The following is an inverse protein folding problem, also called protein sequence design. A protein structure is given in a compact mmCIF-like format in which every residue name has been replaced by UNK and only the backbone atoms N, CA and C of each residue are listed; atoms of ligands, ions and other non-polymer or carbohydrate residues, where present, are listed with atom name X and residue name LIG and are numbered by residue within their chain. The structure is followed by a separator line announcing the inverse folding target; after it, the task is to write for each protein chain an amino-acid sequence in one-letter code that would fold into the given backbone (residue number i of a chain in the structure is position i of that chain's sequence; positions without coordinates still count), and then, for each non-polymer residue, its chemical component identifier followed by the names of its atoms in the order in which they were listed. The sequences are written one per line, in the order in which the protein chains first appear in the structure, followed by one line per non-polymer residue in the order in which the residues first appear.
data_IF_322910277265
#
_entry.id   IF_322910277265
#
_cell.length_a   1.000
_cell.length_b   1.000
_cell.length_c   1.000
_cell.angle_alpha   90.00
_cell.angle_beta   90.00
_cell.angle_gamma   90.00
#
_symmetry.space_group_name_H-M   'P 1'
#
loop_
_entity.id
_entity.type
_entity.pdbx_description
1 polymer ?
#
# COMPACT_ATOMS: atom_id res chain seq x y z
N UNK A 1 -21.17 1.71 -3.77
CA UNK A 1 -20.64 1.84 -5.05
C UNK A 1 -21.10 3.16 -5.53
N UNK A 2 -22.79 3.34 -5.17
CA UNK A 2 -23.91 4.24 -6.04
C UNK A 2 -23.31 6.10 -5.08
N UNK A 3 -23.24 5.89 -4.17
CA UNK A 3 -22.53 7.30 -3.64
C UNK A 3 -21.34 7.79 -3.79
N UNK A 4 -20.32 6.35 -3.45
CA UNK A 4 -19.23 7.19 -4.15
C UNK A 4 -19.43 7.36 -5.34
N UNK A 5 -19.52 6.52 -6.74
CA UNK A 5 -19.86 6.90 -7.98
C UNK A 5 -19.96 8.46 -8.74
N UNK A 6 -20.82 9.02 -7.50
CA UNK A 6 -21.12 10.70 -8.10
C UNK A 6 -20.13 11.35 -7.35
N UNK A 7 -19.09 11.11 -6.57
CA UNK A 7 -17.73 12.17 -6.31
C UNK A 7 -17.45 12.39 -8.06
N UNK A 8 -16.68 13.21 -8.42
CA UNK A 8 -15.69 13.24 -9.52
C UNK A 8 -14.77 12.37 -8.73
N UNK A 9 -14.24 12.04 -10.05
CA UNK A 9 -13.22 11.17 -9.95
C UNK A 9 -11.53 12.58 -10.04
N UNK A 10 -12.13 13.88 -9.99
CA UNK A 10 -10.95 14.87 -10.12
C UNK A 10 -11.31 15.80 -8.92
N UNK A 11 -12.10 14.95 -8.12
CA UNK A 11 -11.93 15.46 -6.56
C UNK A 11 -11.76 14.34 -5.52
N UNK A 12 -11.91 13.22 -5.74
CA UNK A 12 -12.16 11.81 -5.50
C UNK A 12 -10.57 11.55 -4.90
N UNK A 13 -9.94 12.41 -3.67
CA UNK A 13 -8.81 12.37 -2.94
C UNK A 13 -8.60 11.07 -2.44
N UNK A 14 -9.68 10.17 -2.11
CA UNK A 14 -8.85 8.92 -1.34
C UNK A 14 -9.12 8.01 -2.58
N UNK A 15 -9.00 8.18 -4.17
CA UNK A 15 -8.94 7.11 -4.77
C UNK A 15 -9.59 5.89 -5.00
N UNK A 16 -10.52 6.12 -4.75
CA UNK A 16 -11.32 4.81 -5.21
C UNK A 16 -12.51 5.02 -5.79
N UNK A 17 -12.88 6.14 -6.60
CA UNK A 17 -13.79 6.19 -8.12
C UNK A 17 -13.05 5.00 -9.25
N UNK A 18 -13.94 4.21 -9.74
CA UNK A 18 -13.37 3.59 -10.50
C UNK A 18 -12.94 3.87 -11.98
N UNK A 19 -12.73 5.06 -12.14
CA UNK A 19 -11.73 5.66 -13.09
C UNK A 19 -10.48 5.98 -12.45
N UNK A 20 -10.06 6.45 -11.60
CA UNK A 20 -8.92 6.56 -10.70
C UNK A 20 -8.20 5.38 -10.55
N UNK A 21 -9.36 3.78 -10.20
CA UNK A 21 -8.88 2.33 -10.16
C UNK A 21 -7.95 2.00 -11.42
N UNK A 22 -8.99 2.84 -12.86
CA UNK A 22 -8.61 1.93 -14.48
C UNK A 22 -7.65 2.65 -14.22
N UNK A 23 -7.58 4.08 -13.95
CA UNK A 23 -6.63 5.29 -14.18
C UNK A 23 -4.78 4.46 -14.13
N UNK A 24 -5.54 3.93 -12.62
CA UNK A 24 -4.21 3.31 -11.88
C UNK A 24 -3.70 2.15 -13.00
N UNK A 25 -4.56 1.12 -12.83
CA UNK A 25 -4.15 -0.26 -13.70
C UNK A 25 -3.71 -0.03 -15.24
N UNK A 26 -4.07 0.78 -15.98
CA UNK A 26 -3.85 1.61 -17.52
C UNK A 26 -2.64 2.16 -17.97
N UNK A 27 -1.89 2.73 -16.42
CA UNK A 27 -0.63 3.49 -16.43
C UNK A 27 -1.35 5.27 -16.86
N UNK A 28 -2.31 5.55 -16.59
CA UNK A 28 -2.97 6.96 -16.78
C UNK A 28 -2.85 7.90 -15.86
N UNK A 29 -2.87 8.86 -15.71
CA UNK A 29 -3.36 9.73 -14.61
C UNK A 29 -4.34 9.71 -13.87
N UNK A 30 -4.68 9.90 -12.14
CA UNK A 30 -5.58 9.76 -11.74
C UNK A 30 -5.17 9.91 -10.11
N UNK A 31 -5.87 10.22 -9.43
CA UNK A 31 -5.52 9.54 -8.24
C UNK A 31 -5.11 8.69 -7.03
N UNK A 32 -4.28 8.30 -6.73
CA UNK A 32 -4.06 6.63 -5.94
C UNK A 32 -4.69 6.55 -5.01
N UNK A 33 -5.05 5.24 -4.35
CA UNK A 33 -5.49 5.19 -3.14
C UNK A 33 -4.50 5.44 -1.99
N UNK A 34 -4.75 6.23 -1.30
CA UNK A 34 -4.05 6.52 0.13
C UNK A 34 -3.03 5.84 0.50
N UNK A 35 -4.24 4.16 1.38
CA UNK A 35 -2.92 3.45 1.51
C UNK A 35 -2.34 2.41 1.08
N UNK A 36 -2.20 2.50 -0.33
CA UNK A 36 -0.96 2.01 -1.50
C UNK A 36 -0.35 2.83 -1.64
N UNK A 37 -0.19 4.39 -2.06
CA UNK A 37 0.56 5.19 -1.83
C UNK A 37 1.16 5.13 -0.66
N UNK A 38 0.75 5.19 0.37
CA UNK A 38 1.51 5.20 1.55
C UNK A 38 2.67 4.58 2.12
N UNK A 39 2.19 3.17 1.31
CA UNK A 39 2.80 2.03 1.15
C UNK A 39 4.02 2.18 0.26
N UNK A 40 4.36 2.39 -0.69
CA UNK A 40 5.30 3.08 -1.56
C UNK A 40 6.33 3.92 -1.49
N UNK A 41 5.87 4.87 -0.40
CA UNK A 41 6.68 5.98 0.40
C UNK A 41 7.41 5.45 1.42
N UNK A 42 6.51 4.42 1.89
CA UNK A 42 7.31 3.73 3.38
C UNK A 42 8.48 3.17 2.52
N UNK A 43 8.45 2.33 1.79
CA UNK A 43 9.35 1.63 1.11
C UNK A 43 10.79 1.95 0.50
N UNK A 44 10.13 3.38 -0.35
CA UNK A 44 11.32 4.55 -0.30
C UNK A 44 11.71 4.84 0.58
N UNK A 45 11.34 4.69 1.55
CA UNK A 45 12.06 5.92 2.69
C UNK A 45 12.77 5.12 3.46
N UNK A 46 12.90 3.83 3.24
CA UNK A 46 14.27 2.86 3.95
C UNK A 46 15.62 2.89 2.89
N UNK A 47 15.41 3.90 1.77
CA UNK A 47 16.49 3.50 0.91
C UNK A 47 16.43 2.56 -0.10
N UNK A 48 15.51 1.48 -0.06
CA UNK A 48 15.43 0.09 -1.00
C UNK A 48 14.84 0.54 -2.04
N UNK A 49 15.05 -0.06 -3.91
CA UNK A 49 14.75 -0.17 -4.46
C UNK A 49 13.89 -0.79 -4.53
N UNK A 50 12.56 -0.52 -5.21
CA UNK A 50 11.33 -1.50 -5.46
C UNK A 50 11.92 -2.37 -6.71
N UNK A 51 12.46 -1.33 -7.56
CA UNK A 51 12.84 -2.31 -9.21
C UNK A 51 13.53 -3.52 -8.64
N UNK A 52 13.22 -4.38 -9.67
CA UNK A 52 13.52 -5.74 -9.96
C UNK A 52 13.39 -6.51 -8.84
N UNK A 53 12.69 -6.04 -7.94
CA UNK A 53 12.65 -6.88 -5.84
C UNK A 53 11.54 -7.80 -6.51
N UNK A 54 10.98 -8.82 -5.59
CA UNK A 54 10.14 -9.80 -5.34
C UNK A 54 9.21 -8.88 -4.25
N UNK A 55 7.69 -8.45 -4.53
CA UNK A 55 6.92 -7.60 -4.15
C UNK A 55 5.98 -9.38 -3.79
N UNK A 56 5.74 -9.62 -2.71
CA UNK A 56 4.58 -10.12 -2.06
C UNK A 56 3.19 -9.65 -1.65
N UNK A 57 2.09 -9.58 -1.89
CA UNK A 57 1.20 -8.95 -1.12
C UNK A 57 0.36 -9.80 -0.86
N UNK A 58 0.18 -9.76 0.64
CA UNK A 58 -0.93 -11.15 1.24
C UNK A 58 -2.28 -10.19 1.36
N UNK A 59 -3.28 -10.67 0.47
CA UNK A 59 -4.18 -9.65 0.65
C UNK A 59 -4.83 -9.12 -0.76
N UNK A 60 -6.03 -9.05 -1.52
CA UNK A 60 -6.53 -8.86 -2.22
C UNK A 60 -7.88 -7.96 -2.28
N UNK A 61 -8.07 -7.43 -1.16
CA UNK A 61 -8.75 -6.25 -1.24
C UNK A 61 -8.84 -4.91 -2.39
N UNK A 62 -9.71 -4.56 -2.83
CA UNK A 62 -9.65 -3.22 -3.59
C UNK A 62 -9.36 -1.89 -3.16
N UNK A 63 -9.28 -1.97 -1.60
CA UNK A 63 -8.98 -0.70 -1.34
C UNK A 63 -7.78 -0.96 -1.07
N UNK A 64 -6.68 -2.01 -0.63
CA UNK A 64 -5.45 -1.78 -0.32
C UNK A 64 -4.61 -3.07 -1.27
N UNK A 65 -4.92 -4.59 -1.37
CA UNK A 65 -3.84 -5.50 -1.54
C UNK A 65 -4.03 -5.33 -3.14
N UNK A 66 -5.20 -5.32 -4.26
CA UNK A 66 -5.56 -5.31 -5.53
C UNK A 66 -4.35 -3.50 -6.06
N UNK A 67 -4.86 -2.54 -5.38
CA UNK A 67 -3.93 -1.49 -6.00
C UNK A 67 -2.45 -1.36 -5.48
N UNK A 68 -2.23 -1.83 -4.10
CA UNK A 68 -0.65 -1.76 -3.63
C UNK A 68 -0.03 -2.40 -4.74
N UNK A 69 -0.53 -3.87 -5.37
CA UNK A 69 0.02 -4.79 -5.81
C UNK A 69 0.52 -4.57 -7.57
N UNK A 70 -0.44 -3.27 -7.87
CA UNK A 70 -0.40 -2.49 -9.18
C UNK A 70 0.50 -1.46 -9.13
N UNK A 71 0.48 -0.65 -8.01
CA UNK A 71 1.82 0.35 -7.73
C UNK A 71 2.87 -0.31 -7.45
N UNK A 72 3.49 -1.82 -6.94
CA UNK A 72 4.79 -1.86 -6.59
C UNK A 72 5.37 -2.73 -8.11
N UNK A 73 4.14 -3.06 -9.01
CA UNK A 73 3.98 -3.41 -10.29
C UNK A 73 4.88 -1.99 -11.73
N UNK A 74 4.20 -1.26 -11.33
CA UNK A 74 4.60 0.10 -11.37
C UNK A 74 5.97 0.49 -11.54
N UNK A 75 6.27 0.19 -10.14
CA UNK A 75 7.82 0.94 -9.63
C UNK A 75 9.00 -0.27 -9.95
N UNK A 76 7.95 -1.03 -11.31
CA UNK A 76 8.97 -2.40 -12.06
C UNK A 76 9.12 -3.78 -10.75
N UNK A 77 8.42 -3.83 -9.06
CA UNK A 77 9.09 -5.32 -9.00
C UNK A 77 8.13 -6.27 -9.61
N UNK A 78 8.73 -7.33 -9.19
CA UNK A 78 7.97 -8.86 -9.78
C UNK A 78 6.63 -8.98 -8.77
N UNK A 79 5.90 -9.24 -8.72
CA UNK A 79 4.62 -9.21 -8.28
C UNK A 79 4.19 -10.49 -7.74
N UNK A 80 3.62 -10.54 -6.86
CA UNK A 80 2.78 -12.05 -6.20
C UNK A 80 1.61 -12.14 -5.30
N UNK A 81 0.60 -12.03 -5.51
CA UNK A 81 -0.50 -11.54 -5.08
C UNK A 81 -1.27 -13.37 -4.02
N UNK A 82 -1.04 -13.11 -2.95
CA UNK A 82 -1.94 -14.12 -2.53
C UNK A 82 -3.09 -13.79 -1.46
N UNK A 83 -3.77 -14.72 -1.10
CA UNK A 83 -4.92 -14.61 -0.26
C UNK A 83 -5.28 -15.87 0.43
N UNK A 84 -6.90 -15.98 0.68
CA UNK A 84 -7.26 -17.25 1.93
C UNK A 84 -7.46 -18.27 0.96
N UNK A 85 -6.89 -18.49 -0.22
CA UNK A 85 -6.67 -19.65 -1.22
C UNK A 85 -5.52 -20.00 -1.82
N UNK A 86 -4.82 -19.58 -1.82
CA UNK A 86 -3.11 -19.60 -1.86
C UNK A 86 -2.67 -20.53 -0.78
N UNK A 87 -2.11 -22.12 -1.66
CA UNK A 87 -1.54 -23.19 -0.81
C UNK A 87 -0.41 -22.64 -0.77
N UNK A 88 0.05 -22.90 0.78
CA UNK A 88 1.60 -22.97 1.51
C UNK A 88 1.93 -21.18 0.79
N UNK A 89 1.28 -20.69 1.94
CA UNK A 89 1.16 -18.90 2.18
C UNK A 89 3.19 -18.71 2.21
N UNK A 90 3.38 -19.41 3.24
CA UNK A 90 4.86 -19.22 3.82
C UNK A 90 5.40 -19.66 2.82
N UNK A 91 5.60 -20.56 2.43
CA UNK A 91 6.91 -20.89 1.05
C UNK A 91 6.76 -19.32 0.23
N UNK A 92 5.61 -18.87 0.08
CA UNK A 92 5.84 -17.60 -1.15
C UNK A 92 6.21 -16.30 -0.69
N UNK A 93 5.88 -16.51 0.77
CA UNK A 93 5.86 -14.48 1.49
C UNK A 93 7.88 -15.24 1.81
N UNK A 94 8.01 -16.34 2.30
CA UNK A 94 9.59 -16.55 2.22
C UNK A 94 10.56 -15.97 1.24
N UNK A 95 10.07 -15.97 -0.23
CA UNK A 95 10.94 -15.33 -1.17
C UNK A 95 10.77 -13.65 -1.75
N UNK A 96 9.81 -13.04 -0.74
CA UNK A 96 9.61 -12.06 -0.75
C UNK A 96 10.89 -10.89 -0.03
N UNK A 97 11.40 -9.95 -1.35
CA UNK A 97 12.37 -9.08 -0.68
C UNK A 97 11.22 -7.51 -0.30
N UNK A 98 10.12 -7.71 -0.43
CA UNK A 98 9.14 -6.46 -0.10
C UNK A 98 8.18 -7.28 0.20
N UNK A 99 7.70 -7.55 1.52
CA UNK A 99 6.94 -8.13 1.89
C UNK A 99 5.39 -7.04 2.42
N UNK A 100 4.12 -7.14 1.74
CA UNK A 100 3.10 -6.44 2.26
C UNK A 100 1.89 -7.00 2.50
N UNK A 101 1.22 -7.21 4.13
CA UNK A 101 0.46 -7.46 4.41
C UNK A 101 -0.79 -6.89 4.63
N UNK A 102 -2.22 -7.32 4.29
CA UNK A 102 -3.16 -6.42 4.50
C UNK A 102 -4.55 -7.46 4.21
N UNK A 103 -4.83 -8.13 5.16
CA UNK A 103 -5.66 -9.38 5.60
C UNK A 103 -6.47 -9.04 6.40
N UNK A 104 -6.09 -8.03 7.72
CA UNK A 104 -6.92 -7.84 9.14
C UNK A 104 -6.89 -9.21 10.17
N UNK A 105 -5.82 -9.68 9.63
CA UNK A 105 -5.77 -11.10 10.70
C UNK A 105 -4.30 -10.76 11.76
N UNK A 106 -4.97 -11.06 12.84
CA UNK A 106 -3.64 -10.83 14.16
C UNK A 106 -2.73 -12.19 13.55
N UNK A 107 -1.09 -11.19 13.55
CA UNK A 107 0.06 -12.20 13.36
C UNK A 107 -0.21 -13.47 12.35
N UNK A 108 -1.16 -13.41 11.49
CA UNK A 108 -1.09 -14.59 10.59
C UNK A 108 0.22 -14.73 10.08
N UNK A 109 1.24 -14.04 9.93
CA UNK A 109 2.52 -13.85 9.50
C UNK A 109 3.75 -14.23 10.79
N UNK A 110 4.10 -15.45 10.66
CA UNK A 110 4.90 -15.48 11.51
C UNK A 110 6.95 -15.39 11.23
N UNK A 111 7.53 -15.86 11.98
CA UNK A 111 9.08 -15.07 11.53
C UNK A 111 9.62 -15.94 10.65
N UNK A 112 9.16 -17.56 10.55
CA UNK A 112 9.63 -18.43 9.74
C UNK A 112 8.71 -18.31 8.54
N UNK A 113 8.06 -17.49 8.37
CA UNK A 113 7.67 -17.18 6.77
C UNK A 113 8.20 -15.66 6.62
N UNK A 114 9.02 -15.03 6.98
CA UNK A 114 9.77 -14.21 6.57
C UNK A 114 10.89 -14.69 5.69
N UNK A 115 11.56 -13.34 4.51
CA UNK A 115 12.87 -13.72 4.42
C UNK A 115 13.42 -13.13 4.81
N UNK A 116 14.98 -13.25 5.65
CA UNK A 116 16.18 -12.41 6.01
C UNK A 116 16.24 -11.65 5.54
N UNK A 117 15.95 -9.96 5.95
CA UNK A 117 16.60 -8.79 5.22
C UNK A 117 15.02 -8.35 4.37
N UNK A 118 14.27 -8.85 4.25
CA UNK A 118 13.05 -8.12 3.91
C UNK A 118 12.60 -7.19 4.78
N UNK A 119 11.81 -6.10 3.12
CA UNK A 119 11.14 -4.85 4.24
C UNK A 119 9.50 -5.36 4.14
N UNK A 120 9.44 -5.11 5.39
CA UNK A 120 7.70 -6.19 5.86
C UNK A 120 6.68 -4.30 5.62
N UNK A 121 5.86 -4.46 4.91
CA UNK A 121 4.80 -3.55 5.13
C UNK A 121 3.53 -4.39 6.09
N UNK A 122 3.32 -3.85 7.12
CA UNK A 122 2.33 -4.50 7.72
C UNK A 122 1.43 -3.39 7.91
N UNK A 123 -0.15 -4.01 6.97
CA UNK A 123 -1.30 -2.92 6.82
C UNK A 123 -2.30 -3.22 8.03
N UNK A 124 -2.31 -4.56 8.66
CA UNK A 124 -3.09 -5.14 9.28
C UNK A 124 -3.22 -4.58 10.45
N UNK A 125 -4.45 -4.04 10.64
CA UNK A 125 -5.04 -3.27 12.21
C UNK A 125 -6.54 -4.48 12.57
N UNK A 126 -5.91 -5.21 13.42
CA UNK A 126 -6.97 -6.39 14.42
C UNK A 126 -7.18 -5.84 15.74
N UNK A 127 -7.62 -5.47 16.31
CA UNK A 127 -8.39 -5.64 18.03
C UNK A 127 -8.10 -6.98 18.48
N UNK A 128 -7.32 -7.06 19.44
CA UNK A 128 -6.84 -8.61 20.44
C UNK A 128 -7.00 -7.77 21.99
N UNK A 129 -8.05 -8.27 23.06
CA UNK A 129 -7.98 -7.93 24.15
C UNK A 129 -8.00 -6.21 24.17
N UNK A 130 -8.52 -5.66 23.17
CA UNK A 130 -8.64 -4.26 23.17
C UNK A 130 -6.75 -3.33 22.74
N UNK A 131 -6.50 -4.54 22.24
CA UNK A 131 -5.07 -3.64 22.00
C UNK A 131 -4.78 -3.71 20.38
N UNK A 132 -4.18 -3.05 19.57
CA UNK A 132 -4.37 -3.20 17.87
C UNK A 132 -2.86 -4.10 17.93
N UNK A 133 -3.20 -4.82 16.88
CA UNK A 133 -2.20 -5.84 16.04
C UNK A 133 -2.22 -5.58 15.13
N UNK A 134 -1.03 -5.87 14.17
CA UNK A 134 -1.11 -6.04 12.91
C UNK A 134 -1.30 -7.78 12.43
N UNK A 135 -1.11 -7.34 11.10
CA UNK A 135 -1.24 -8.79 10.78
C UNK A 135 0.29 -9.71 10.61
N UNK A 136 1.21 -9.27 11.18
CA UNK A 136 2.19 -9.60 11.27
C UNK A 136 2.80 -9.82 12.57
N UNK A 137 3.20 -11.16 13.13
CA UNK A 137 4.24 -11.41 14.56
C UNK A 137 5.13 -10.47 14.44
N UNK A 138 5.11 -9.09 15.07
CA UNK A 138 6.08 -7.70 15.34
C UNK A 138 7.43 -8.03 15.88
N UNK A 139 7.28 -8.86 17.12
CA UNK A 139 8.52 -9.14 18.13
C UNK A 139 9.45 -10.34 17.00
N UNK A 140 8.72 -11.20 16.29
CA UNK A 140 9.56 -12.59 16.03
C UNK A 140 9.96 -12.15 14.96
N UNK A 141 9.17 -11.14 13.83
CA UNK A 141 10.05 -10.87 12.81
C UNK A 141 11.12 -9.26 12.95
N UNK A 142 11.17 -9.01 13.84
CA UNK A 142 12.18 -7.28 14.27
C UNK A 142 13.41 -7.73 14.01
N UNK A 143 13.44 -9.13 14.09
CA UNK A 143 14.94 -9.75 14.34
C UNK A 143 15.60 -10.21 13.13
N UNK A 144 14.49 -10.45 11.71
CA UNK A 144 14.64 -10.97 11.06
C UNK A 144 14.60 -10.04 9.76
N UNK A 145 13.87 -9.34 9.24
CA UNK A 145 13.25 -7.80 8.60
C UNK A 145 14.79 -6.99 8.47
N UNK A 146 15.18 -6.18 7.34
CA UNK A 146 15.91 -5.27 7.58
C UNK A 146 15.06 -4.23 7.69
N UNK A 147 13.30 -4.04 7.40
CA UNK A 147 12.76 -3.12 8.27
C UNK A 147 10.99 -3.52 8.11
N UNK A 148 10.50 -3.23 9.63
CA UNK A 148 9.20 -3.63 9.53
C UNK A 148 8.36 -2.45 10.08
N UNK A 149 7.11 -2.24 9.81
CA UNK A 149 6.19 -0.90 10.16
C UNK A 149 5.70 -1.68 11.29
N UNK A 150 5.90 -0.74 12.42
CA UNK A 150 5.26 -0.98 13.54
C UNK A 150 3.57 -0.83 13.90
N UNK A 151 2.76 -1.51 14.65
CA UNK A 151 1.09 -1.43 14.50
C UNK A 151 0.82 -1.11 15.87
N UNK A 152 -0.10 -0.26 16.53
CA UNK A 152 -0.02 1.05 15.54
C UNK A 152 1.29 1.87 15.38
N UNK A 153 0.96 3.14 14.18
CA UNK A 153 2.19 4.01 14.21
C UNK A 153 2.72 3.84 12.70
N UNK A 154 2.50 2.73 11.99
CA UNK A 154 3.67 2.85 10.84
C UNK A 154 2.43 2.80 9.17
N UNK A 155 1.81 1.72 8.86
CA UNK A 155 1.13 2.36 7.81
C UNK A 155 -0.26 3.52 7.91
N UNK A 156 -0.85 3.01 9.21
CA UNK A 156 -2.01 4.01 9.06
C UNK A 156 -2.03 5.65 9.27
N UNK A 157 -0.95 6.28 9.84
CA UNK A 157 -0.39 7.72 9.62
C UNK A 157 0.03 7.95 8.17
N UNK A 158 0.30 7.03 7.62
CA UNK A 158 0.63 7.28 5.98
C UNK A 158 -0.61 7.59 5.20
N UNK A 159 -1.65 6.59 5.89
CA UNK A 159 -3.03 6.99 4.85
C UNK A 159 -3.44 8.35 4.86
N UNK A 160 -3.73 9.24 6.41
CA UNK A 160 -3.93 10.43 6.45
C UNK A 160 -2.84 11.40 5.55
N UNK A 161 -1.74 11.06 5.83
CA UNK A 161 -0.63 12.08 4.95
C UNK A 161 -1.02 11.86 3.64
N UNK A 162 -1.53 10.53 2.92
CA UNK A 162 -1.23 10.82 1.81
C UNK A 162 -2.77 11.18 1.14
N UNK A 163 -3.51 11.17 1.91
CA UNK A 163 -5.19 11.74 1.51
C UNK A 163 -4.90 13.14 1.84
N UNK A 164 -3.90 13.65 2.38
CA UNK A 164 -4.01 15.53 2.56
C UNK A 164 -2.98 15.70 1.46
N UNK A 165 -1.94 14.86 0.94
CA UNK A 165 -1.21 14.93 -0.11
C UNK A 165 -1.82 15.23 -1.56
N UNK A 166 -2.58 13.78 -1.45
CA UNK A 166 -3.88 13.81 -3.31
C UNK A 166 -4.93 15.04 -2.85
N UNK A 167 -5.23 15.80 -1.68
CA UNK A 167 -6.20 17.19 -1.21
C UNK A 167 -5.07 18.29 -2.25
N UNK A 168 -4.00 18.62 -1.56
CA UNK A 168 -3.17 19.49 -2.39
C UNK A 168 -2.93 18.89 -4.13
N UNK A 169 -2.51 18.06 -4.43
CA UNK A 169 -2.68 17.93 -5.83
C UNK A 169 -3.33 18.46 -6.47
N UNK A 170 -5.43 18.15 -5.83
CA UNK A 170 -6.36 18.28 -6.58
C UNK A 170 -6.51 19.95 -6.76
N UNK A 171 -6.18 20.31 -5.29
CA UNK A 171 -6.07 22.04 -5.18
C UNK A 171 -5.28 22.88 -6.82
N UNK A 172 -4.10 22.12 -6.63
CA UNK A 172 -3.16 22.74 -7.17
C UNK A 172 -3.80 22.17 -9.08
N UNK A 173 -4.12 21.02 -9.57
CA UNK A 173 -5.02 21.19 -10.85
C UNK A 173 -5.91 21.68 -10.43
N UNK A 174 -6.96 22.41 -9.77
CA UNK A 174 -7.90 23.22 -10.28
C UNK A 174 -7.40 25.01 -10.24
N UNK A 175 -6.39 24.99 -10.13
CA UNK A 175 -5.95 26.28 -10.27
C UNK A 175 -6.01 26.93 -11.92
N UNK A 176 -6.55 27.54 -12.17
CA UNK A 176 -6.09 27.94 -13.87
C UNK A 176 -5.03 28.29 -13.95
N UNK A 177 -3.76 27.77 -14.80
CA UNK A 177 -3.12 28.48 -15.25
C UNK A 177 -2.62 30.44 -15.38
N UNK A 178 -2.21 30.97 -14.66
CA UNK A 178 -2.49 32.46 -14.88
C UNK A 178 -1.17 32.42 -16.05
N UNK A 179 -2.11 33.00 -16.99
CA UNK A 179 -1.27 33.26 -18.08
C UNK A 179 -0.76 34.30 -18.04
N UNK A 180 0.92 33.95 -17.80
CA UNK A 180 1.72 35.35 -18.04
C UNK A 180 1.40 35.97 -19.38
N UNK A 181 -0.04 36.48 -20.10
CA UNK A 181 0.47 37.65 -20.70
C UNK A 181 0.93 38.81 -20.90
N UNK A 182 2.32 38.63 -21.31
CA UNK A 182 3.49 39.36 -21.22
C UNK A 182 2.71 40.75 -21.96
N UNK A 183 2.91 41.96 -21.42
CA UNK A 183 3.28 43.03 -22.07
C UNK A 183 4.41 43.37 -22.46
#
# INVERSE_FOLDING_TARGET
MRVLARVSPAKDVDGFHSQNAGALLTGREGFLACTPKGIVALVKSTGTSIEGKRCVVVGRSNIVGKPAAILMLRENATVTICHSYTHDLGRITKEADILICAVGHAALITADMVKPGAVVIDVGQSRVNDKWHGDVDYEAVLSIASYITPVPGGVGPMTIIMLMDNTVEAAERSIPAYGYHGA
#
